data_IF_848890339024
#
_entry.id   IF_848890339024
#
_cell.length_a   1.000
_cell.length_b   1.000
_cell.length_c   1.000
_cell.angle_alpha   90.00
_cell.angle_beta   90.00
_cell.angle_gamma   90.00
#
_symmetry.space_group_name_H-M   'P 1'
#
loop_
_entity.id
_entity.type
_entity.pdbx_description
1 polymer ?
#
# COMPACT_ATOMS: atom_id res chain seq x y z
N UNK A 1 9.88 -14.57 9.85
CA UNK A 1 9.43 -14.25 9.26
C UNK A 1 8.91 -12.63 9.13
N UNK A 2 9.35 -11.93 7.95
CA UNK A 2 9.16 -10.81 7.81
C UNK A 2 7.64 -9.78 8.18
N UNK A 3 7.72 -9.09 8.81
CA UNK A 3 6.76 -8.06 8.80
C UNK A 3 5.87 -8.02 7.24
N UNK A 4 4.62 -7.81 6.93
CA UNK A 4 3.94 -7.27 5.59
C UNK A 4 3.67 -6.55 5.04
N UNK A 5 4.17 -5.56 4.30
CA UNK A 5 3.26 -4.12 3.80
C UNK A 5 2.60 -4.44 2.59
N UNK A 6 0.69 -4.00 2.69
CA UNK A 6 0.22 -4.08 1.84
C UNK A 6 0.62 -2.74 1.08
N UNK A 7 0.19 -2.56 0.02
CA UNK A 7 0.67 -1.39 -0.62
C UNK A 7 -0.57 -0.76 -2.12
N UNK A 8 -1.00 0.15 -2.00
CA UNK A 8 -2.24 0.44 -2.88
C UNK A 8 -1.38 1.41 -4.19
N UNK A 9 -2.04 1.37 -4.98
CA UNK A 9 -1.38 2.04 -6.36
C UNK A 9 -1.72 3.41 -6.31
N UNK A 10 -3.06 3.68 -6.78
CA UNK A 10 -3.98 5.06 -6.79
C UNK A 10 -3.66 6.09 -5.20
N UNK A 11 -2.87 6.93 -5.54
CA UNK A 11 -2.52 7.57 -4.62
C UNK A 11 -1.50 7.56 -3.67
N UNK A 12 -1.14 6.22 -3.50
CA UNK A 12 0.58 6.08 -2.81
C UNK A 12 1.71 6.24 -4.56
N UNK A 13 1.50 5.86 -5.36
CA UNK A 13 2.50 5.83 -6.43
C UNK A 13 1.85 6.27 -7.45
N UNK A 14 0.64 6.93 -7.54
CA UNK A 14 0.11 7.06 -8.85
C UNK A 14 -0.92 8.25 -8.06
N UNK A 15 0.03 9.95 -7.85
CA UNK A 15 -0.78 10.73 -7.19
C UNK A 15 -1.71 11.47 -8.31
N UNK A 16 -2.66 12.03 -7.35
CA UNK A 16 -4.06 12.56 -8.47
C UNK A 16 -4.80 13.67 -7.25
N UNK A 17 -5.72 14.43 -8.07
CA UNK A 17 -6.20 15.51 -7.42
C UNK A 17 -5.34 16.81 -6.98
N UNK A 18 -5.90 17.90 -6.98
CA UNK A 18 -4.89 19.21 -6.73
C UNK A 18 -4.32 20.05 -7.64
N UNK A 19 -2.98 19.32 -7.94
CA UNK A 19 -2.03 20.22 -8.69
C UNK A 19 -1.75 19.42 -10.04
N UNK A 20 -0.82 20.04 -10.52
CA UNK A 20 -0.30 19.10 -11.48
C UNK A 20 0.54 18.18 -11.12
N UNK A 21 0.76 17.20 -11.55
CA UNK A 21 1.73 16.28 -11.12
C UNK A 21 2.82 16.12 -12.52
N UNK A 22 4.34 15.76 -11.74
CA UNK A 22 5.26 15.44 -12.92
C UNK A 22 5.26 13.76 -13.51
N UNK A 23 5.47 14.28 -15.03
CA UNK A 23 5.58 13.04 -15.60
C UNK A 23 6.95 12.46 -15.56
N UNK A 24 6.95 11.40 -15.21
CA UNK A 24 8.31 10.83 -15.08
C UNK A 24 9.00 9.68 -16.30
N UNK A 25 7.86 8.90 -16.77
CA UNK A 25 7.96 8.02 -17.80
C UNK A 25 6.75 8.00 -18.67
N UNK A 26 6.22 8.80 -19.57
CA UNK A 26 5.17 8.49 -20.31
C UNK A 26 5.19 7.70 -20.95
N UNK A 27 3.84 7.47 -21.00
CA UNK A 27 3.01 5.96 -20.90
C UNK A 27 1.51 6.46 -22.06
N UNK A 28 1.85 6.29 -23.64
CA UNK A 28 0.66 6.57 -24.78
C UNK A 28 -0.61 5.60 -24.16
N UNK A 29 -0.60 4.84 -23.63
CA UNK A 29 -1.65 3.83 -23.29
C UNK A 29 -2.51 4.30 -22.09
N UNK A 30 -1.71 4.73 -21.04
CA UNK A 30 -2.35 5.15 -20.13
C UNK A 30 -1.49 6.74 -19.53
N UNK A 31 -1.69 7.51 -19.81
CA UNK A 31 -0.77 8.65 -19.34
C UNK A 31 -0.68 8.61 -17.27
N UNK A 32 -1.64 8.02 -16.82
CA UNK A 32 -1.61 7.38 -15.17
C UNK A 32 0.07 7.26 -14.84
N UNK A 33 0.20 6.22 -15.22
CA UNK A 33 1.65 5.58 -15.33
C UNK A 33 2.35 6.60 -15.09
N UNK A 34 2.22 7.54 -15.89
CA UNK A 34 3.82 8.35 -16.10
C UNK A 34 4.19 9.17 -14.85
N UNK A 35 2.80 9.11 -14.44
CA UNK A 35 3.14 9.48 -12.86
C UNK A 35 3.64 8.94 -11.76
N UNK A 36 4.16 7.65 -12.25
CA UNK A 36 4.96 6.76 -10.91
C UNK A 36 6.67 7.52 -11.01
N UNK A 37 6.93 7.52 -9.81
CA UNK A 37 8.33 8.06 -9.65
C UNK A 37 8.98 6.82 -9.38
N UNK A 38 9.91 6.55 -10.10
CA UNK A 38 10.71 5.59 -10.23
C UNK A 38 11.73 5.37 -9.06
N UNK A 39 12.12 6.54 -8.43
CA UNK A 39 13.02 6.80 -7.39
C UNK A 39 11.98 6.15 -5.79
N UNK A 40 10.91 6.06 -5.62
CA UNK A 40 10.48 4.98 -4.68
C UNK A 40 10.42 3.83 -4.99
N UNK A 41 10.76 3.25 -5.92
CA UNK A 41 11.63 1.55 -5.90
C UNK A 41 12.55 1.27 -5.06
N UNK A 42 13.64 2.23 -5.40
CA UNK A 42 14.62 1.64 -4.42
C UNK A 42 14.09 1.57 -2.81
N UNK A 43 13.79 2.80 -2.57
CA UNK A 43 13.12 3.41 -1.08
C UNK A 43 11.98 1.63 -0.37
N UNK A 44 11.41 1.38 -1.51
CA UNK A 44 10.44 0.32 -1.02
C UNK A 44 11.20 -0.80 -0.72
N UNK A 45 12.43 -1.24 -1.81
CA UNK A 45 12.95 -2.58 -1.51
C UNK A 45 14.00 -2.34 0.02
N UNK A 46 14.33 -1.20 0.32
CA UNK A 46 15.03 -1.29 1.36
C UNK A 46 14.51 -1.45 2.57
N UNK A 47 13.32 -1.02 2.58
CA UNK A 47 12.10 -1.52 3.83
C UNK A 47 12.28 -3.40 4.04
N UNK A 48 12.18 -3.51 5.01
CA UNK A 48 12.77 -4.97 5.29
C UNK A 48 11.19 -5.89 5.70
N UNK A 49 10.57 -6.02 5.04
CA UNK A 49 9.03 -6.19 4.37
C UNK A 49 8.82 -7.15 3.53
N UNK A 50 7.97 -7.88 3.61
CA UNK A 50 7.24 -8.78 2.60
C UNK A 50 6.15 -7.79 1.79
N UNK A 51 6.46 -7.43 0.56
CA UNK A 51 5.22 -6.25 -0.09
C UNK A 51 4.04 -7.09 -1.02
N UNK A 52 3.09 -6.78 -0.58
CA UNK A 52 2.06 -7.07 -1.52
C UNK A 52 1.08 -6.10 -1.76
N UNK A 53 0.58 -5.97 -3.50
CA UNK A 53 -0.26 -5.59 -4.01
C UNK A 53 -1.87 -5.59 -3.05
N UNK A 54 -2.23 -4.57 -2.48
CA UNK A 54 -3.13 -3.95 -2.14
C UNK A 54 -4.59 -2.80 -2.85
N UNK A 55 -4.30 -3.50 -3.75
CA UNK A 55 -4.95 -2.22 -5.43
C UNK A 55 -6.33 -2.98 -6.15
N UNK A 56 -6.80 -2.18 -6.60
CA UNK A 56 -8.20 -2.49 -7.75
C UNK A 56 -7.31 -3.16 -9.05
N UNK A 57 -6.20 -2.81 -9.48
CA UNK A 57 -5.17 -3.05 -10.35
C UNK A 57 -4.91 -4.18 -10.51
N UNK A 58 -5.28 -5.33 -9.68
CA UNK A 58 -5.34 -6.16 -10.01
C UNK A 58 -3.65 -7.29 -10.08
N UNK A 59 -3.79 -7.87 -11.29
CA UNK A 59 -2.27 -8.11 -11.52
C UNK A 59 -1.79 -7.41 -12.49
N UNK A 60 -2.59 -6.07 -13.30
CA UNK A 60 -1.75 -5.06 -13.87
C UNK A 60 -0.91 -4.25 -13.05
N UNK A 61 -0.98 -4.75 -11.62
CA UNK A 61 -0.32 -3.81 -11.02
C UNK A 61 1.52 -4.11 -11.28
N UNK A 62 1.40 -5.71 -11.41
CA UNK A 62 2.91 -6.38 -12.01
C UNK A 62 3.34 -6.33 -13.11
N UNK A 63 2.33 -6.16 -14.11
CA UNK A 63 2.59 -5.78 -14.98
C UNK A 63 2.89 -4.46 -15.86
N UNK A 64 2.38 -2.96 -15.28
CA UNK A 64 2.34 -1.98 -15.68
C UNK A 64 3.15 -1.26 -14.39
N UNK A 65 3.12 -1.16 -13.33
CA UNK A 65 3.31 -0.49 -12.48
C UNK A 65 4.85 -1.06 -11.88
N UNK A 66 4.95 -2.25 -11.61
CA UNK A 66 6.19 -3.01 -10.90
C UNK A 66 7.45 -2.51 -11.78
N UNK A 67 6.93 -2.94 -13.13
CA UNK A 67 8.60 -2.56 -13.71
C UNK A 67 9.31 -0.87 -13.92
N UNK A 68 8.19 0.14 -13.72
CA UNK A 68 8.45 1.55 -13.45
C UNK A 68 9.06 1.22 -11.90
N UNK A 69 9.17 1.08 -11.31
CA UNK A 69 9.86 0.76 -9.79
C UNK A 69 10.90 0.41 -9.66
N UNK A 70 11.14 -0.81 -10.42
CA UNK A 70 12.00 -1.75 -10.62
C UNK A 70 11.83 -3.01 -9.52
N UNK A 71 10.52 -3.05 -9.45
CA UNK A 71 10.14 -4.16 -8.71
C UNK A 71 10.01 -5.32 -9.19
N UNK A 72 10.16 -7.07 -8.59
CA UNK A 72 9.83 -8.14 -8.90
C UNK A 72 8.49 -8.21 -8.81
N UNK A 73 7.85 -9.31 -9.86
CA UNK A 73 6.87 -9.79 -9.52
C UNK A 73 6.46 -10.03 -7.70
N UNK A 74 4.82 -9.50 -7.46
CA UNK A 74 4.80 -9.04 -6.16
C UNK A 74 3.38 -9.82 -5.54
N UNK A 75 3.06 -10.98 -4.77
CA UNK A 75 1.85 -11.26 -4.39
C UNK A 75 0.95 -10.14 -4.62
N UNK A 76 -0.57 -10.66 -5.11
CA UNK A 76 -1.84 -9.73 -5.23
C UNK A 76 -3.09 -9.83 -4.38
N UNK A 77 -3.26 -9.24 -3.36
CA UNK A 77 -4.50 -9.28 -2.36
C UNK A 77 -5.62 -9.80 -3.44
N UNK A 78 -6.20 -10.51 -3.35
CA UNK A 78 -7.16 -10.72 -3.59
C UNK A 78 -8.24 -10.63 -2.35
N UNK A 79 -9.33 -10.17 -3.28
CA UNK A 79 -11.01 -10.17 -2.65
C UNK A 79 -12.17 -10.27 -3.70
N UNK A 80 -13.57 -10.86 -2.54
CA UNK A 80 -14.26 -11.31 -2.96
C UNK A 80 -15.49 -10.00 -2.93
N UNK A 81 -16.48 -9.59 -3.73
CA UNK A 81 -17.25 -8.83 -3.94
C UNK A 81 -18.16 -9.17 -2.52
N UNK A 82 -17.93 -8.66 -0.98
CA UNK A 82 -18.72 -9.33 0.05
C UNK A 82 -19.97 -8.52 -0.39
N UNK A 83 -20.95 -8.07 -0.97
CA UNK A 83 -22.17 -7.24 -0.79
C UNK A 83 -22.16 -6.44 -0.08
N UNK A 84 -23.41 -5.95 0.25
CA UNK A 84 -24.24 -4.50 1.43
C UNK A 84 -23.18 -4.74 2.91
N UNK A 85 -21.89 -5.08 3.18
CA UNK A 85 -21.11 -4.82 4.46
C UNK A 85 -19.85 -3.73 4.05
N UNK A 86 -20.12 -3.22 2.37
CA UNK A 86 -19.33 -2.24 1.78
C UNK A 86 -19.76 -0.91 2.33
N UNK A 87 -20.48 -0.84 3.74
CA UNK A 87 -20.77 0.36 4.04
C UNK A 87 -20.14 0.99 5.10
N UNK A 88 -19.36 0.07 6.16
CA UNK A 88 -19.08 0.38 7.22
C UNK A 88 -17.30 0.23 7.17
N UNK A 89 -16.34 -0.48 6.70
CA UNK A 89 -15.08 -0.68 6.34
C UNK A 89 -14.89 -0.66 5.00
N UNK A 90 -13.71 0.42 4.87
CA UNK A 90 -12.68 0.00 3.52
C UNK A 90 -12.76 -1.32 3.30
N UNK A 91 -13.01 -1.69 1.46
CA UNK A 91 -13.55 -3.17 1.26
C UNK A 91 -11.70 -4.35 1.22
N UNK A 92 -10.81 -3.49 1.64
CA UNK A 92 -9.54 -4.10 1.33
C UNK A 92 -9.47 -4.72 2.81
N UNK A 93 -10.12 -3.93 3.84
CA UNK A 93 -9.48 -4.14 5.24
C UNK A 93 -9.71 -5.95 6.41
N UNK A 94 -10.85 -6.14 6.01
CA UNK A 94 -11.01 -7.42 6.09
C UNK A 94 -10.35 -8.41 5.35
N UNK A 95 -9.49 -8.33 3.86
CA UNK A 95 -9.34 -9.24 3.31
C UNK A 95 -7.66 -9.05 3.49
N UNK A 96 -6.89 -7.86 3.87
CA UNK A 96 -5.83 -7.77 4.41
C UNK A 96 -5.60 -8.35 6.06
N UNK A 97 -6.37 -8.63 6.74
CA UNK A 97 -6.74 -8.80 8.21
C UNK A 97 -6.38 -10.43 7.99
N UNK A 98 -6.99 -11.07 7.42
CA UNK A 98 -7.27 -12.26 6.96
C UNK A 98 -6.19 -12.96 6.22
N UNK A 99 -5.79 -12.26 5.64
CA UNK A 99 -4.33 -12.46 4.82
C UNK A 99 -2.83 -12.61 5.83
N UNK A 100 -3.15 -11.47 6.09
CA UNK A 100 -1.93 -11.07 7.61
C UNK A 100 -1.62 -12.47 8.27
N UNK A 101 -2.70 -12.92 8.98
CA UNK A 101 -2.78 -14.41 10.15
C UNK A 101 -1.85 -14.19 11.31
N UNK A 102 -2.33 -12.57 11.53
CA UNK A 102 -1.52 -12.26 12.94
C UNK A 102 0.13 -12.26 12.53
N UNK A 103 0.39 -11.78 12.12
CA UNK A 103 1.54 -11.15 11.13
C UNK A 103 1.87 -9.53 11.44
N UNK A 104 2.90 -9.12 11.98
CA UNK A 104 2.65 -7.78 11.94
C UNK A 104 2.59 -6.74 10.35
N UNK A 105 1.52 -6.12 10.20
CA UNK A 105 1.58 -5.41 8.89
C UNK A 105 1.44 -3.74 8.67
N UNK A 106 2.15 -3.27 7.70
CA UNK A 106 1.93 -2.19 7.67
C UNK A 106 0.58 -2.14 5.93
N UNK A 107 -0.26 -1.15 6.13
CA UNK A 107 -1.30 -1.14 5.00
C UNK A 107 -0.96 0.62 4.39
N UNK A 108 -0.68 0.73 3.44
CA UNK A 108 -0.26 1.84 2.67
C UNK A 108 -1.24 2.18 1.76
N UNK A 109 -2.26 3.20 2.39
CA UNK A 109 -3.44 3.69 1.37
C UNK A 109 -3.94 5.40 1.37
N UNK A 110 -4.61 5.39 0.34
CA UNK A 110 -5.35 7.36 1.04
C UNK A 110 -6.10 7.26 1.01
N UNK A 111 -7.29 6.17 1.12
CA UNK A 111 -8.88 6.02 1.71
C UNK A 111 -8.81 5.64 3.21
N UNK A 112 -7.91 4.94 4.17
CA UNK A 112 -8.36 4.29 5.65
C UNK A 112 -8.58 5.52 6.04
N UNK A 113 -9.66 4.99 7.15
CA UNK A 113 -10.27 5.75 7.64
C UNK A 113 -10.30 5.25 9.30
N UNK A 114 -10.87 6.29 10.37
CA UNK A 114 -10.39 5.61 11.76
C UNK A 114 -11.07 4.38 12.40
N UNK A 115 -12.40 4.00 11.29
CA UNK A 115 -13.43 2.76 12.01
C UNK A 115 -12.27 1.60 11.33
N UNK A 116 -12.22 1.91 10.22
CA UNK A 116 -10.61 0.67 9.71
C UNK A 116 -9.60 0.42 10.87
N UNK A 117 -8.86 1.36 11.36
CA UNK A 117 -7.98 1.71 12.58
C UNK A 117 -8.83 1.07 13.68
N UNK A 118 -10.24 1.37 14.25
CA UNK A 118 -10.99 0.62 15.54
C UNK A 118 -10.85 -1.04 15.33
N UNK A 119 -11.26 -1.36 13.79
CA UNK A 119 -12.04 -2.59 13.50
C UNK A 119 -10.39 -3.45 13.61
N UNK A 120 -9.20 -3.14 12.90
CA UNK A 120 -8.27 -3.70 12.71
C UNK A 120 -7.72 -4.02 14.47
N UNK A 121 -7.72 -3.38 15.22
CA UNK A 121 -7.47 -3.03 16.46
C UNK A 121 -8.17 -4.16 16.96
N UNK A 122 -8.42 -4.33 16.64
CA UNK A 122 -9.76 -5.08 17.55
C UNK A 122 -9.80 -6.68 17.55
N UNK A 123 -9.87 -6.67 15.96
CA UNK A 123 -9.68 -8.11 15.04
C UNK A 123 -8.27 -8.41 14.79
N UNK A 124 -6.84 -8.11 14.93
CA UNK A 124 -5.95 -8.24 14.58
C UNK A 124 -5.30 -8.47 15.36
N UNK A 125 -4.88 -9.88 15.97
CA UNK A 125 -3.84 -10.15 17.26
C UNK A 125 -2.22 -9.57 16.83
N UNK A 126 -1.94 -9.47 15.60
CA UNK A 126 -0.27 -8.52 15.83
C UNK A 126 -0.71 -7.21 15.83
N UNK A 127 0.66 -6.63 16.01
CA UNK A 127 0.89 -5.04 15.57
C UNK A 127 0.23 -4.83 14.27
N UNK A 128 -0.23 -3.70 13.77
CA UNK A 128 -0.67 -3.05 12.69
C UNK A 128 -0.59 -1.73 12.82
N UNK A 129 0.15 -1.36 11.40
CA UNK A 129 0.21 0.37 11.04
C UNK A 129 -0.63 0.43 9.85
N UNK A 130 -1.51 0.89 10.12
CA UNK A 130 -2.59 2.17 8.84
C UNK A 130 -1.80 3.31 8.75
N UNK A 131 -1.25 2.99 7.65
CA UNK A 131 -0.29 4.46 7.26
C UNK A 131 -1.18 4.89 5.58
N UNK A 132 -1.77 6.15 6.09
CA UNK A 132 -2.34 7.34 5.13
C UNK A 132 -1.99 7.90 4.51
N UNK A 133 -1.95 7.88 3.08
CA UNK A 133 -1.01 8.77 2.34
C UNK A 133 -1.97 9.57 2.03
N UNK A 134 -1.38 11.29 1.48
CA UNK A 134 -2.14 12.06 0.70
C UNK A 134 -2.42 12.07 -0.56
N UNK A 135 -3.30 11.76 -1.52
CA UNK A 135 -3.26 10.82 -3.09
C UNK A 135 -2.54 12.57 -3.56
N UNK A 136 -2.56 13.52 -3.04
CA UNK A 136 -2.04 14.89 -4.01
C UNK A 136 -0.60 14.60 -4.16
N UNK A 137 -0.20 13.96 -3.02
CA UNK A 137 1.34 13.88 -2.93
C UNK A 137 2.10 12.74 -3.44
N UNK A 138 1.58 11.95 -3.09
CA UNK A 138 1.74 10.37 -2.79
C UNK A 138 2.72 9.99 -1.61
N UNK A 139 3.41 8.41 -1.98
CA UNK A 139 4.48 8.15 -0.79
C UNK A 139 5.80 9.58 -1.05
N UNK A 140 5.87 9.80 0.15
CA UNK A 140 6.61 11.07 0.77
C UNK A 140 8.11 10.46 1.12
N UNK A 141 9.18 11.21 1.29
CA UNK A 141 10.51 10.60 2.35
C UNK A 141 9.52 10.66 3.64
N UNK A 142 8.52 11.52 4.22
CA UNK A 142 8.84 11.36 5.52
C UNK A 142 7.33 10.39 5.68
N UNK A 143 6.85 9.84 4.76
CA UNK A 143 6.04 8.47 4.73
C UNK A 143 6.93 7.61 5.17
N UNK A 144 7.82 7.34 4.41
CA UNK A 144 8.76 5.92 4.43
C UNK A 144 8.95 6.11 5.42
N UNK A 145 9.91 7.22 6.79
CA UNK A 145 10.83 7.60 7.37
C UNK A 145 9.89 6.67 8.71
N UNK A 146 8.38 7.15 8.81
CA UNK A 146 7.39 6.72 9.80
C UNK A 146 7.43 5.12 9.46
N UNK A 147 6.68 4.45 8.19
CA UNK A 147 7.03 3.27 7.63
C UNK A 147 8.65 2.40 8.31
N UNK A 148 9.77 2.87 7.93
CA UNK A 148 10.95 1.97 8.37
C UNK A 148 10.98 2.23 9.95
N UNK A 149 10.78 3.48 10.58
CA UNK A 149 10.57 3.59 12.47
C UNK A 149 9.60 2.17 12.38
N UNK A 150 8.40 2.04 12.15
CA UNK A 150 7.57 1.35 12.75
C UNK A 150 7.98 0.08 12.43
N UNK A 151 8.71 -0.06 11.18
CA UNK A 151 9.12 -1.87 11.28
C UNK A 151 10.26 -2.30 12.03
N UNK A 152 11.06 -1.14 12.13
CA UNK A 152 12.34 -1.59 12.85
C UNK A 152 11.85 -1.91 14.42
N UNK A 153 10.98 -1.19 15.02
CA UNK A 153 10.19 -1.47 16.07
C UNK A 153 9.41 -3.18 16.29
N UNK A 154 8.89 -3.20 15.26
CA UNK A 154 8.17 -4.50 15.71
C UNK A 154 9.23 -5.60 15.18
N UNK A 155 10.20 -5.21 14.50
CA UNK A 155 11.34 -6.46 14.39
C UNK A 155 12.56 -6.74 15.39
N UNK A 156 12.50 -5.66 16.38
CA UNK A 156 13.27 -5.80 17.72
C UNK A 156 12.71 -5.93 18.86
N UNK A 157 11.48 -6.33 18.82
CA UNK A 157 10.84 -6.36 19.84
C UNK A 157 10.75 -7.60 20.15
N UNK A 158 11.16 -8.26 21.24
CA UNK A 158 11.48 -9.57 21.77
C UNK A 158 10.19 -10.75 21.52
#
# INVERSE_FOLDING_TARGET
MLPLLFLDVDGPLIPFGGMDHPTYAPSPGNPLLGRVNPAVGPQLLALHCDVVWATTWGEDANTEVAPRLGLPRLPVLAWQDEGDLAGVLHWKTRPIVAWAQGRPFVWIDDEIRDRDRTWVSAAHPGPALLHRVDPRLGLTEADFATVARWLREVTSAP
#
